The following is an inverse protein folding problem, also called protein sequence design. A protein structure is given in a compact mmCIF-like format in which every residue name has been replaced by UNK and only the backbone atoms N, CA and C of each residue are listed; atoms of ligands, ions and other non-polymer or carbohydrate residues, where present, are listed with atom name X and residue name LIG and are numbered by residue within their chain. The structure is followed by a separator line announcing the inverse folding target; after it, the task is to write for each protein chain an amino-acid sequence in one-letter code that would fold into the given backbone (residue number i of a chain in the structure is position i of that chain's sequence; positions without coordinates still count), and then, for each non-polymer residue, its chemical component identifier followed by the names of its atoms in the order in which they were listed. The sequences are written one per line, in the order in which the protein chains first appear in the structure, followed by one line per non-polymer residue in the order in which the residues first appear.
data_IF_031462821187
#
_entry.id   IF_031462821187
#
_cell.length_a   1.000
_cell.length_b   1.000
_cell.length_c   1.000
_cell.angle_alpha   90.00
_cell.angle_beta   90.00
_cell.angle_gamma   90.00
#
_symmetry.space_group_name_H-M   'P 1'
#
loop_
_entity.id
_entity.type
_entity.pdbx_description
1 polymer ?
#
# COMPACT_ATOMS: atom_id res chain seq x y z
N UNK A 1 -39.95 30.61 25.34
CA UNK A 1 -40.49 31.00 23.74
C UNK A 1 -39.47 31.93 23.51
N UNK A 2 -38.73 31.12 22.15
CA UNK A 2 -38.70 31.50 20.96
C UNK A 2 -38.74 33.14 20.84
N UNK A 3 -37.29 33.73 20.24
CA UNK A 3 -36.87 33.97 18.74
C UNK A 3 -35.48 34.14 18.71
N UNK A 4 -35.13 33.69 17.50
CA UNK A 4 -33.58 33.69 17.00
C UNK A 4 -34.04 34.97 15.93
N UNK A 5 -32.52 35.38 15.64
CA UNK A 5 -31.96 35.86 14.59
C UNK A 5 -32.03 37.19 14.13
N UNK A 6 -30.72 37.76 14.15
CA UNK A 6 -30.36 38.51 13.04
C UNK A 6 -28.75 37.99 12.74
N UNK A 7 -28.94 37.70 11.01
CA UNK A 7 -27.94 37.65 10.40
C UNK A 7 -27.40 39.11 10.07
N UNK A 8 -25.53 38.71 9.75
CA UNK A 8 -25.01 39.87 9.32
C UNK A 8 -23.20 38.87 9.43
N UNK A 9 -23.19 37.92 8.17
CA UNK A 9 -22.51 38.36 7.07
C UNK A 9 -20.76 39.10 7.28
N UNK A 10 -19.58 37.89 6.75
CA UNK A 10 -18.63 38.65 6.90
C UNK A 10 -17.59 37.43 5.92
N UNK A 11 -17.81 37.58 4.96
CA UNK A 11 -16.16 37.73 4.24
C UNK A 11 -15.98 36.45 4.04
N UNK A 12 -15.84 36.01 2.87
CA UNK A 12 -14.96 35.77 1.61
C UNK A 12 -13.09 35.23 1.64
N UNK A 13 -12.87 34.68 1.35
CA UNK A 13 -11.44 33.97 0.92
C UNK A 13 -10.77 33.96 1.99
N UNK A 14 -10.49 32.21 2.18
CA UNK A 14 -8.95 31.65 2.50
C UNK A 14 -9.39 30.18 1.64
N UNK A 15 -8.80 30.15 -0.10
CA UNK A 15 -8.43 29.05 -0.20
C UNK A 15 -7.20 28.96 -0.60
N UNK A 16 -6.53 28.96 0.61
CA UNK A 16 -5.62 28.48 1.22
C UNK A 16 -5.11 27.19 1.92
N UNK A 17 -5.04 26.07 1.67
CA UNK A 17 -3.93 25.91 1.15
C UNK A 17 -3.91 24.53 0.77
N UNK A 18 -2.99 24.39 -0.78
CA UNK A 18 -2.82 23.03 -1.20
C UNK A 18 -1.30 22.85 -0.43
N UNK A 19 -1.54 21.66 0.18
CA UNK A 19 -0.14 20.53 0.41
C UNK A 19 0.35 21.56 1.58
N UNK A 20 1.41 20.49 2.40
CA UNK A 20 1.53 19.35 2.51
C UNK A 20 0.87 18.55 3.23
N UNK A 21 0.44 17.14 3.30
CA UNK A 21 1.38 16.26 3.58
C UNK A 21 0.87 15.03 2.84
N UNK A 22 1.85 14.42 1.96
CA UNK A 22 1.46 13.26 1.58
C UNK A 22 1.85 12.27 2.72
N UNK A 23 1.34 12.20 3.71
CA UNK A 23 1.73 11.10 4.34
C UNK A 23 2.55 10.43 3.85
N UNK A 24 3.93 10.42 4.16
CA UNK A 24 4.85 9.82 4.58
C UNK A 24 4.55 8.30 5.28
N UNK A 25 3.77 7.95 5.52
CA UNK A 25 2.62 6.64 5.98
C UNK A 25 3.52 5.85 5.02
N UNK A 26 4.59 5.08 5.25
CA UNK A 26 5.51 4.40 5.35
C UNK A 26 5.01 3.65 6.59
N UNK A 27 3.60 2.60 6.37
CA UNK A 27 3.07 2.10 7.51
C UNK A 27 3.69 1.33 7.74
N UNK A 28 4.17 1.24 8.65
CA UNK A 28 4.88 0.32 9.64
C UNK A 28 4.82 -1.00 9.44
N UNK A 29 5.04 -2.10 8.93
CA UNK A 29 4.91 -3.67 8.72
C UNK A 29 5.79 -4.22 9.50
N UNK A 30 4.43 -4.68 10.77
CA UNK A 30 4.32 -4.84 11.97
C UNK A 30 4.63 -6.48 12.22
N UNK A 31 4.39 -7.09 10.90
CA UNK A 31 4.34 -8.77 10.81
C UNK A 31 4.84 -9.00 9.07
N UNK A 32 5.04 -10.36 9.27
CA UNK A 32 4.89 -10.73 7.89
C UNK A 32 3.95 -11.06 7.16
N UNK A 33 2.96 -11.13 8.16
CA UNK A 33 1.71 -11.06 7.37
C UNK A 33 1.28 -10.40 6.75
N UNK A 34 1.30 -8.80 7.18
CA UNK A 34 1.75 -7.60 6.66
C UNK A 34 2.55 -7.69 4.90
N UNK A 35 3.71 -7.91 5.33
CA UNK A 35 4.60 -8.06 4.00
C UNK A 35 3.84 -9.28 2.87
N UNK A 36 3.81 -9.84 3.14
CA UNK A 36 2.96 -10.95 2.43
C UNK A 36 1.51 -10.14 1.11
N UNK A 37 1.25 -9.63 2.10
CA UNK A 37 -0.01 -9.04 1.82
C UNK A 37 0.03 -7.52 0.76
N UNK A 38 1.35 -7.09 0.80
CA UNK A 38 1.42 -5.89 0.90
C UNK A 38 2.44 -6.47 -1.07
N UNK A 39 2.96 -7.87 -0.52
CA UNK A 39 3.69 -8.24 -2.26
C UNK A 39 2.12 -9.05 -2.85
N UNK A 40 1.78 -9.57 -2.95
CA UNK A 40 0.49 -9.64 -3.37
C UNK A 40 -0.33 -8.82 -3.96
N UNK A 41 -0.39 -7.78 -3.33
CA UNK A 41 -0.80 -6.31 -3.76
C UNK A 41 -0.35 -5.70 -4.87
N UNK A 42 1.70 -5.77 -5.15
CA UNK A 42 2.59 -5.29 -5.95
C UNK A 42 2.17 -6.36 -7.05
N UNK A 43 1.64 -7.86 -6.56
CA UNK A 43 1.21 -8.66 -8.09
C UNK A 43 0.43 -8.61 -8.69
N UNK A 44 -0.73 -7.80 -8.10
CA UNK A 44 -1.74 -7.60 -8.82
C UNK A 44 -1.57 -6.31 -9.55
N UNK A 45 -0.72 -5.07 -8.87
CA UNK A 45 -0.42 -4.21 -9.62
C UNK A 45 0.27 -4.24 -11.34
N UNK A 46 1.41 -5.17 -10.92
CA UNK A 46 2.29 -5.81 -11.83
C UNK A 46 1.65 -6.31 -13.05
N UNK A 47 0.93 -6.89 -12.70
CA UNK A 47 0.02 -8.70 -13.40
C UNK A 47 -1.50 -7.91 -13.78
N UNK A 48 -1.69 -7.46 -15.32
CA UNK A 48 -3.32 -7.06 -15.39
C UNK A 48 -4.48 -8.07 -15.32
N UNK A 49 -3.86 -9.51 -15.93
CA UNK A 49 -4.70 -10.61 -15.83
C UNK A 49 -4.49 -11.78 -14.53
N UNK A 50 -4.07 -11.03 -13.35
CA UNK A 50 -3.41 -11.53 -11.97
C UNK A 50 -4.58 -12.13 -12.01
N UNK A 51 -4.74 -13.67 -11.50
CA UNK A 51 -5.42 -14.86 -11.16
C UNK A 51 -6.14 -15.09 -9.31
N UNK A 52 -4.38 -15.04 -9.38
CA UNK A 52 -4.08 -15.58 -7.34
C UNK A 52 -2.79 -15.34 -7.35
N UNK A 53 -2.04 -15.26 -6.16
CA UNK A 53 -0.95 -15.66 -5.41
C UNK A 53 -0.76 -16.60 -4.51
N UNK A 54 0.71 -17.48 -4.46
CA UNK A 54 0.22 -17.65 -2.59
C UNK A 54 1.67 -17.36 -2.45
N UNK A 55 2.10 -17.31 -1.53
CA UNK A 55 3.42 -17.34 -0.78
C UNK A 55 3.79 -18.41 -0.67
N UNK A 56 5.43 -18.88 -1.33
CA UNK A 56 6.55 -20.40 -1.22
C UNK A 56 7.32 -20.00 -0.12
N UNK A 57 7.62 -18.61 -0.11
CA UNK A 57 8.91 -19.01 0.92
C UNK A 57 9.17 -17.74 1.63
N UNK A 58 9.68 -17.12 2.89
CA UNK A 58 9.55 -16.24 3.88
C UNK A 58 10.55 -16.37 4.82
N UNK A 59 11.63 -15.12 4.36
CA UNK A 59 12.58 -15.51 5.48
C UNK A 59 12.61 -13.45 5.77
N UNK A 60 12.67 -13.85 7.26
CA UNK A 60 13.43 -12.59 7.92
C UNK A 60 14.35 -12.37 8.17
N UNK A 61 14.79 -11.10 7.45
CA UNK A 61 16.96 -10.70 8.00
C UNK A 61 16.78 -9.40 8.40
N UNK A 62 17.32 -9.03 9.54
CA UNK A 62 17.46 -7.24 9.77
C UNK A 62 16.44 -6.27 9.30
N UNK A 63 15.02 -7.11 9.81
CA UNK A 63 14.14 -6.57 9.49
C UNK A 63 13.44 -6.16 8.08
N UNK A 64 14.06 -7.10 7.15
CA UNK A 64 13.63 -7.59 5.66
C UNK A 64 12.89 -8.71 5.53
N UNK A 65 11.79 -8.58 5.24
CA UNK A 65 11.04 -9.58 4.88
C UNK A 65 11.36 -9.96 3.35
N UNK A 66 11.87 -11.06 2.92
CA UNK A 66 12.15 -11.67 1.37
C UNK A 66 11.11 -12.91 1.29
N UNK A 67 10.30 -12.43 0.65
CA UNK A 67 9.25 -13.11 0.04
C UNK A 67 9.14 -14.04 -1.00
N UNK A 68 9.50 -15.22 -1.36
CA UNK A 68 9.43 -15.64 -3.20
C UNK A 68 7.73 -16.00 -3.44
N UNK A 69 6.71 -15.79 -3.99
CA UNK A 69 5.28 -15.67 -4.56
C UNK A 69 5.17 -16.70 -5.70
N UNK A 70 4.41 -17.17 -5.63
CA UNK A 70 3.76 -18.00 -7.24
C UNK A 70 2.61 -17.26 -7.59
N UNK A 71 2.76 -16.28 -8.85
CA UNK A 71 1.82 -15.68 -9.41
C UNK A 71 0.86 -16.56 -10.32
N UNK A 72 -0.12 -16.67 -10.57
CA UNK A 72 -0.80 -17.27 -11.23
C UNK A 72 -1.85 -16.16 -12.26
N UNK A 73 -1.66 -15.78 -13.43
CA UNK A 73 -2.02 -15.28 -14.61
C UNK A 73 -3.03 -15.83 -15.81
N UNK A 74 -3.75 -15.39 -16.35
CA UNK A 74 -4.13 -16.17 -17.67
C UNK A 74 -2.90 -16.74 -18.66
N UNK A 75 -1.82 -16.21 -19.03
CA UNK A 75 -1.26 -16.37 -19.48
C UNK A 75 -0.16 -17.47 -19.14
N UNK A 76 0.53 -17.48 -17.36
CA UNK A 76 1.42 -18.43 -17.53
C UNK A 76 1.38 -18.26 -15.87
N UNK A 77 2.34 -19.05 -15.54
CA UNK A 77 2.66 -19.37 -13.81
C UNK A 77 4.06 -18.56 -13.62
N UNK A 78 4.13 -17.27 -12.79
CA UNK A 78 5.24 -16.87 -12.89
C UNK A 78 5.49 -16.90 -11.23
N UNK A 79 6.80 -16.75 -10.89
CA UNK A 79 7.86 -16.78 -9.65
C UNK A 79 8.15 -15.08 -9.71
N UNK A 80 7.96 -14.46 -8.18
CA UNK A 80 8.31 -13.69 -8.28
C UNK A 80 9.19 -13.28 -7.02
N UNK A 81 9.63 -12.34 -6.53
CA UNK A 81 10.93 -11.81 -5.22
C UNK A 81 9.88 -10.64 -5.19
N UNK A 82 9.60 -10.62 -3.66
CA UNK A 82 9.74 -9.40 -3.06
C UNK A 82 10.49 -9.17 -1.67
N UNK A 83 10.70 -8.08 -2.00
CA UNK A 83 11.49 -7.64 -0.62
C UNK A 83 10.69 -6.66 0.27
N UNK A 84 9.87 -6.93 1.17
CA UNK A 84 9.42 -5.48 2.18
C UNK A 84 10.72 -4.89 3.43
N UNK A 85 10.98 -3.92 3.53
CA UNK A 85 11.36 -3.91 4.93
C UNK A 85 10.50 -3.30 6.13
N UNK A 86 10.58 -3.00 7.13
CA UNK A 86 9.75 -2.44 8.25
C UNK A 86 9.38 -1.16 7.93
N UNK A 87 10.02 -0.58 7.34
CA UNK A 87 9.45 0.86 6.68
C UNK A 87 7.99 0.51 5.75
N UNK A 88 8.12 -0.54 5.54
CA UNK A 88 6.73 -0.63 4.60
C UNK A 88 7.70 -0.37 2.52
N UNK A 89 8.99 -0.07 2.44
CA UNK A 89 9.47 0.09 1.64
C UNK A 89 9.47 -1.89 0.18
N UNK A 90 8.79 -1.52 -0.56
CA UNK A 90 9.04 -2.99 -1.39
C UNK A 90 9.24 -2.89 -2.95
N UNK A 91 10.50 -3.74 -2.81
CA UNK A 91 10.77 -4.09 -4.11
C UNK A 91 9.90 -5.54 -5.04
N UNK A 92 9.45 -5.58 -5.83
CA UNK A 92 8.84 -6.96 -6.70
C UNK A 92 9.47 -6.66 -7.73
N UNK A 93 10.10 -8.16 -7.79
CA UNK A 93 10.44 -8.43 -9.41
C UNK A 93 9.97 -9.60 -9.81
N UNK A 94 9.58 -9.96 -11.21
CA UNK A 94 9.76 -11.16 -12.15
C UNK A 94 10.93 -11.64 -11.60
N UNK A 95 11.02 -12.95 -11.18
CA UNK A 95 12.10 -14.04 -11.27
C UNK A 95 12.52 -14.86 -12.57
#
# INVERSE_FOLDING_TARGET
MKHLNTLAAASSLLVATLAPIHSAQAAEVSSAGQAISICKEKAQIAHPDYKMSKSTKIREKRGVYNITLKVITEAENIKAYCKVTKDGEVSYAKA
#
